data_IF_330040780687
#
_entry.id   IF_330040780687
#
_cell.length_a   1.000
_cell.length_b   1.000
_cell.length_c   1.000
_cell.angle_alpha   90.00
_cell.angle_beta   90.00
_cell.angle_gamma   90.00
#
_symmetry.space_group_name_H-M   'P 1'
#
loop_
_entity.id
_entity.type
_entity.pdbx_description
1 polymer ?
#
# COMPACT_ATOMS: atom_id res chain seq x y z
N UNK A 1 33.20 41.91 -9.91
CA UNK A 1 34.10 41.34 -8.83
C UNK A 1 33.35 39.29 -9.05
N UNK A 2 32.12 39.11 -9.39
CA UNK A 2 31.85 37.75 -9.94
C UNK A 2 32.77 37.48 -11.10
N UNK A 3 33.18 37.86 -11.83
CA UNK A 3 33.73 37.26 -12.96
C UNK A 3 35.35 37.00 -12.62
N UNK A 4 35.77 38.10 -11.42
CA UNK A 4 37.26 37.74 -11.16
C UNK A 4 37.18 36.56 -10.17
N UNK A 5 35.73 35.95 -9.53
CA UNK A 5 35.75 34.93 -8.58
C UNK A 5 35.69 34.16 -9.35
N UNK A 6 34.79 33.69 -10.57
CA UNK A 6 34.58 32.37 -11.22
C UNK A 6 35.89 31.89 -12.03
N UNK A 7 36.76 33.32 -12.34
CA UNK A 7 38.11 32.49 -12.77
C UNK A 7 38.88 32.28 -12.14
N UNK A 8 38.87 32.61 -10.74
CA UNK A 8 39.69 32.41 -9.68
C UNK A 8 39.15 30.40 -9.28
N UNK A 9 37.79 30.14 -9.26
CA UNK A 9 37.18 28.97 -8.99
C UNK A 9 37.53 28.24 -9.96
N UNK A 10 37.51 28.48 -11.55
CA UNK A 10 37.82 27.90 -12.50
C UNK A 10 39.25 27.24 -12.90
N UNK A 11 40.37 28.16 -12.01
CA UNK A 11 41.84 28.24 -12.12
C UNK A 11 42.31 28.47 -13.56
N UNK A 12 42.28 27.00 -14.04
CA UNK A 12 42.72 26.72 -15.90
C UNK A 12 42.03 26.35 -16.64
N UNK A 13 40.66 26.07 -15.92
CA UNK A 13 39.72 25.52 -16.88
C UNK A 13 38.95 27.05 -17.47
N UNK A 14 38.41 27.21 -18.76
CA UNK A 14 37.58 28.18 -19.08
C UNK A 14 36.29 28.16 -18.39
N UNK A 15 35.83 28.78 -18.11
CA UNK A 15 34.80 29.55 -17.53
C UNK A 15 33.26 28.96 -18.55
N UNK A 16 32.13 28.01 -17.89
CA UNK A 16 31.23 27.88 -18.71
C UNK A 16 30.44 29.18 -19.44
N UNK A 17 30.01 29.40 -20.67
CA UNK A 17 29.16 30.23 -20.69
C UNK A 17 27.78 30.22 -20.27
N UNK A 18 27.32 31.20 -19.77
CA UNK A 18 26.19 31.71 -18.89
C UNK A 18 25.13 32.95 -19.27
N UNK A 19 24.26 32.68 -19.45
CA UNK A 19 23.41 34.36 -19.44
C UNK A 19 23.58 35.05 -18.74
N UNK A 20 24.13 36.34 -19.18
CA UNK A 20 24.36 36.96 -18.27
C UNK A 20 22.76 38.09 -17.89
N UNK A 21 21.91 37.71 -17.39
CA UNK A 21 20.78 38.78 -17.17
C UNK A 21 20.99 39.06 -15.47
N UNK A 22 20.23 39.97 -14.90
CA UNK A 22 20.41 40.74 -13.85
C UNK A 22 20.11 39.62 -12.38
N UNK A 23 19.16 38.67 -12.94
CA UNK A 23 19.07 37.78 -12.06
C UNK A 23 19.63 36.75 -11.75
N UNK A 24 21.06 36.10 -12.85
CA UNK A 24 21.82 35.31 -13.22
C UNK A 24 23.00 35.81 -12.35
N UNK A 25 22.91 37.41 -12.29
CA UNK A 25 24.65 37.78 -12.02
C UNK A 25 23.86 37.73 -10.29
N UNK A 26 23.09 38.31 -9.59
CA UNK A 26 22.49 38.05 -8.42
C UNK A 26 22.86 36.93 -7.71
N UNK A 27 22.20 35.88 -8.40
CA UNK A 27 22.54 34.47 -7.90
C UNK A 27 23.76 34.30 -7.79
N UNK A 28 24.98 34.58 -8.58
CA UNK A 28 26.06 34.17 -8.86
C UNK A 28 26.95 35.16 -7.73
N UNK A 29 26.36 36.46 -7.66
CA UNK A 29 27.27 36.94 -6.63
C UNK A 29 26.85 36.63 -5.18
N UNK A 30 25.06 36.22 -5.04
CA UNK A 30 25.29 35.22 -3.42
C UNK A 30 26.24 34.12 -3.00
N UNK A 31 26.69 33.42 -4.45
CA UNK A 31 27.15 32.85 -4.18
C UNK A 31 28.79 32.62 -4.02
N UNK A 32 28.86 33.59 -4.69
CA UNK A 32 29.96 34.24 -4.54
C UNK A 32 30.17 34.49 -2.98
N UNK A 33 29.99 35.73 -2.17
CA UNK A 33 29.47 35.80 -1.20
C UNK A 33 29.75 34.71 -0.40
N UNK A 34 28.66 33.45 -0.38
CA UNK A 34 28.48 32.70 0.50
C UNK A 34 29.77 31.84 0.63
N UNK A 35 30.36 31.72 -0.33
CA UNK A 35 31.81 30.88 -0.92
C UNK A 35 32.76 31.38 -0.35
N UNK A 36 33.04 32.52 -0.50
CA UNK A 36 33.78 33.37 0.45
C UNK A 36 34.12 33.42 1.85
N UNK A 37 32.79 33.27 2.19
CA UNK A 37 32.44 33.37 3.76
C UNK A 37 33.07 31.78 3.95
N UNK A 38 32.47 30.80 3.72
CA UNK A 38 32.98 29.66 3.73
C UNK A 38 34.26 29.44 3.76
N UNK A 39 34.98 29.92 2.77
CA UNK A 39 36.50 30.01 2.83
C UNK A 39 37.11 30.34 3.68
N UNK A 40 36.92 31.96 3.97
CA UNK A 40 37.42 32.16 5.43
C UNK A 40 37.36 31.49 6.61
N UNK A 41 35.78 30.57 6.86
CA UNK A 41 35.93 29.88 7.87
C UNK A 41 36.41 29.11 7.78
N UNK A 42 36.37 27.74 6.73
CA UNK A 42 37.49 26.57 6.94
C UNK A 42 38.87 27.24 6.77
N UNK A 43 39.54 28.48 6.37
CA UNK A 43 40.84 28.83 6.43
C UNK A 43 41.00 28.66 7.79
N UNK A 44 40.05 29.30 9.08
CA UNK A 44 40.16 29.76 10.57
C UNK A 44 40.62 28.27 10.95
N UNK A 45 39.02 27.35 10.46
CA UNK A 45 39.43 25.83 11.39
C UNK A 45 40.80 25.27 11.16
N UNK A 46 41.33 25.56 9.57
CA UNK A 46 43.00 24.87 9.64
C UNK A 46 44.21 25.63 10.03
N UNK A 47 44.02 26.96 10.74
CA UNK A 47 44.67 27.65 10.99
C UNK A 47 44.50 27.32 12.85
N UNK A 48 43.77 26.88 13.36
CA UNK A 48 43.01 26.63 14.59
C UNK A 48 43.56 25.06 15.04
N UNK A 49 43.53 23.95 13.69
CA UNK A 49 44.06 22.86 13.86
C UNK A 49 45.70 22.92 13.72
N UNK A 50 46.50 23.70 12.80
CA UNK A 50 48.09 23.52 13.16
C UNK A 50 48.34 24.28 13.73
N UNK A 51 47.74 25.35 15.23
CA UNK A 51 47.96 25.51 16.04
C UNK A 51 47.72 24.43 17.23
N UNK A 52 46.88 23.98 17.29
CA UNK A 52 46.58 22.28 18.31
C UNK A 52 47.60 21.67 17.87
N UNK A 53 47.86 21.53 16.45
CA UNK A 53 48.97 20.55 16.28
C UNK A 53 50.64 20.86 17.25
N UNK A 54 50.92 21.69 17.15
CA UNK A 54 52.44 22.27 17.33
C UNK A 54 51.88 22.75 18.87
N UNK A 55 50.92 22.93 19.80
CA UNK A 55 50.99 23.09 21.15
C UNK A 55 50.80 21.71 21.37
N UNK A 56 50.57 20.60 20.82
CA UNK A 56 50.22 19.02 21.18
C UNK A 56 51.83 18.22 21.12
N UNK A 57 52.74 19.05 20.01
CA UNK A 57 54.00 18.68 19.61
C UNK A 57 55.15 19.27 20.95
N UNK A 58 54.51 20.85 21.09
CA UNK A 58 55.14 21.35 22.05
C UNK A 58 55.42 20.46 23.55
N UNK A 59 53.99 20.18 23.89
CA UNK A 59 53.96 19.61 25.28
C UNK A 59 54.40 18.18 25.51
N UNK A 60 54.36 17.25 24.21
CA UNK A 60 54.94 16.01 23.75
C UNK A 60 56.37 16.23 24.15
N UNK A 61 57.13 17.27 23.50
CA UNK A 61 58.58 17.51 24.08
C UNK A 61 58.91 17.52 25.44
N UNK A 62 58.15 18.84 25.82
CA UNK A 62 58.01 18.44 26.66
C UNK A 62 57.79 17.71 28.35
N UNK A 63 57.14 17.01 27.73
CA UNK A 63 56.50 15.59 28.57
C UNK A 63 57.70 14.70 28.31
N UNK A 64 58.05 14.30 27.39
CA UNK A 64 59.80 13.55 27.00
C UNK A 64 60.54 14.14 27.89
N UNK A 65 60.74 15.19 28.09
CA UNK A 65 62.08 15.89 28.94
C UNK A 65 62.13 16.10 30.21
N UNK A 66 60.55 15.98 31.00
CA UNK A 66 60.51 15.68 32.41
C UNK A 66 60.30 14.15 32.78
N UNK A 67 60.35 12.82 31.27
CA UNK A 67 60.48 11.93 32.19
C UNK A 67 61.76 11.29 31.39
N UNK A 68 62.63 11.78 31.26
CA UNK A 68 64.31 12.18 30.97
C UNK A 68 65.04 12.52 32.38
N UNK A 69 64.60 13.32 32.97
CA UNK A 69 65.09 14.34 34.52
C UNK A 69 64.31 13.26 35.44
N UNK A 70 63.40 12.44 35.05
CA UNK A 70 62.80 11.60 36.38
C UNK A 70 63.37 10.05 36.43
N UNK A 71 64.31 9.94 35.22
CA UNK A 71 64.99 8.62 34.66
C UNK A 71 64.41 7.49 33.94
N UNK A 72 63.19 8.26 33.52
CA UNK A 72 62.14 6.79 32.93
C UNK A 72 61.91 7.24 31.37
N UNK A 73 63.04 7.10 30.98
CA UNK A 73 63.47 6.84 29.54
C UNK A 73 62.69 5.49 28.75
N UNK A 74 61.78 5.83 27.98
CA UNK A 74 61.51 4.78 26.54
C UNK A 74 62.30 3.85 26.75
N UNK A 75 63.77 3.91 26.36
CA UNK A 75 64.29 3.25 26.02
C UNK A 75 64.87 1.81 27.27
N UNK A 76 64.82 2.56 28.42
CA UNK A 76 65.20 1.58 29.74
C UNK A 76 64.08 0.24 29.98
N UNK A 77 62.97 0.24 29.29
CA UNK A 77 61.73 -0.70 29.31
C UNK A 77 62.17 -1.12 28.41
N UNK A 78 61.56 -2.85 29.34
CA UNK A 78 61.70 -4.24 28.39
C UNK A 78 60.90 -4.18 27.08
N UNK A 79 61.23 -4.68 26.17
CA UNK A 79 60.39 -4.83 24.82
C UNK A 79 58.56 -5.46 25.34
N UNK A 80 59.26 -6.45 26.62
CA UNK A 80 57.51 -6.62 26.72
C UNK A 80 56.87 -5.19 27.22
N UNK A 81 57.33 -4.77 28.32
CA UNK A 81 56.37 -3.10 28.55
C UNK A 81 56.51 -2.16 27.58
N UNK A 82 56.65 -2.23 26.34
CA UNK A 82 56.83 -1.23 25.75
C UNK A 82 55.63 -1.52 24.77
N UNK A 83 55.57 -3.17 24.34
CA UNK A 83 54.50 -3.85 23.63
C UNK A 83 53.38 -3.64 24.40
N UNK A 84 52.84 -4.12 26.00
CA UNK A 84 51.84 -3.83 26.45
C UNK A 84 51.67 -2.04 26.73
N UNK A 85 52.50 -0.94 27.24
CA UNK A 85 51.95 0.40 26.76
C UNK A 85 51.35 0.60 25.37
N UNK A 86 51.84 -0.15 24.51
CA UNK A 86 51.67 0.46 23.28
C UNK A 86 50.09 -0.36 22.50
N UNK A 87 49.68 -1.17 23.25
CA UNK A 87 48.61 -1.80 23.18
C UNK A 87 47.60 -1.51 24.11
N UNK A 88 48.05 -1.07 25.11
CA UNK A 88 46.82 -0.31 25.82
C UNK A 88 46.53 1.48 25.55
N UNK A 89 47.87 1.64 24.90
CA UNK A 89 47.27 3.42 24.03
C UNK A 89 46.46 3.21 23.03
N UNK A 90 46.70 2.41 21.79
CA UNK A 90 45.96 2.04 20.76
C UNK A 90 44.61 1.32 21.63
N UNK A 91 44.14 0.64 22.71
CA UNK A 91 43.40 0.11 23.08
C UNK A 91 42.18 1.28 23.04
N UNK A 92 42.71 1.75 24.07
CA UNK A 92 42.41 3.74 24.44
C UNK A 92 42.29 4.37 23.47
N UNK A 93 43.30 4.66 22.66
CA UNK A 93 42.22 5.25 21.06
C UNK A 93 41.00 4.56 20.13
N UNK A 94 41.37 3.14 20.46
CA UNK A 94 40.41 2.91 19.53
C UNK A 94 38.67 2.56 20.53
N UNK A 95 38.99 3.13 21.72
CA UNK A 95 37.61 3.05 22.79
C UNK A 95 37.35 4.41 22.46
N UNK A 96 37.99 5.39 22.16
CA UNK A 96 38.34 6.81 21.82
C UNK A 96 37.87 7.40 23.37
N UNK A 97 38.99 6.36 24.46
CA UNK A 97 39.13 7.08 25.35
C UNK A 97 39.83 8.70 25.86
N UNK A 98 39.47 9.60 26.97
CA UNK A 98 40.05 10.68 27.15
C UNK A 98 41.57 10.23 27.62
N UNK A 99 41.96 9.60 28.68
CA UNK A 99 42.85 9.16 29.41
C UNK A 99 43.03 7.00 29.12
N UNK A 100 43.96 7.20 29.58
CA UNK A 100 44.44 5.61 29.49
C UNK A 100 43.82 5.23 31.22
N UNK A 101 43.19 5.85 32.06
CA UNK A 101 43.30 5.74 33.65
C UNK A 101 41.85 3.84 33.71
N UNK A 102 41.91 3.11 34.07
CA UNK A 102 41.19 2.24 34.46
C UNK A 102 39.55 2.93 34.47
N UNK A 103 39.58 3.26 35.22
CA UNK A 103 37.81 3.60 35.39
C UNK A 103 37.55 4.47 33.91
N UNK A 104 38.15 5.32 32.97
CA UNK A 104 37.87 5.34 31.28
C UNK A 104 37.48 4.39 30.90
N UNK A 105 38.66 3.01 30.78
CA UNK A 105 38.65 2.22 29.84
C UNK A 105 37.33 1.55 30.53
N UNK A 106 37.33 0.68 31.72
CA UNK A 106 35.75 0.17 32.15
C UNK A 106 35.03 0.82 31.78
N UNK A 107 34.73 2.16 31.92
CA UNK A 107 33.09 2.72 31.49
C UNK A 107 33.28 2.69 29.51
N UNK A 108 34.49 2.95 29.06
CA UNK A 108 33.99 2.47 27.26
C UNK A 108 33.86 1.36 27.30
N UNK A 109 34.46 0.37 27.99
CA UNK A 109 34.13 -0.91 27.71
C UNK A 109 32.51 -1.43 27.91
N UNK A 110 32.39 -0.99 28.96
CA UNK A 110 30.81 -1.39 29.24
C UNK A 110 29.64 -0.96 28.34
N UNK A 111 30.01 0.31 27.94
CA UNK A 111 29.38 1.18 27.04
C UNK A 111 29.06 0.66 25.65
N UNK A 112 30.37 -0.49 25.39
CA UNK A 112 30.39 -0.47 24.21
C UNK A 112 29.98 -2.03 24.52
N UNK A 113 29.60 -2.81 25.13
CA UNK A 113 29.14 -4.09 25.60
C UNK A 113 27.66 -3.58 25.42
N UNK A 114 27.28 -2.84 26.00
CA UNK A 114 25.81 -2.74 26.17
C UNK A 114 24.88 -2.05 24.85
N UNK A 115 26.08 -1.22 23.76
CA UNK A 115 25.48 -0.76 22.83
C UNK A 115 25.42 -2.20 21.86
N UNK A 116 26.56 -3.16 22.02
CA UNK A 116 26.79 -4.58 21.00
C UNK A 116 24.99 -4.73 21.64
N UNK A 117 24.89 -5.31 22.72
CA UNK A 117 23.81 -5.94 23.53
C UNK A 117 22.20 -5.34 22.59
N UNK A 118 22.30 -4.36 22.78
CA UNK A 118 21.29 -3.47 22.48
C UNK A 118 20.98 -3.96 20.84
N UNK A 119 21.74 -3.33 20.20
CA UNK A 119 22.24 -3.63 19.07
C UNK A 119 21.50 -5.78 17.89
N UNK A 120 22.24 -6.27 18.96
CA UNK A 120 21.97 -7.51 18.60
C UNK A 120 20.14 -8.22 19.13
N UNK A 121 19.83 -6.70 20.37
CA UNK A 121 18.46 -7.36 20.01
C UNK A 121 17.67 -7.08 19.49
N UNK A 122 17.64 -5.71 18.98
CA UNK A 122 17.11 -5.40 17.64
C UNK A 122 17.50 -5.67 16.70
N UNK A 123 18.70 -6.01 16.17
CA UNK A 123 18.38 -7.29 14.74
C UNK A 123 17.82 -8.48 14.84
N UNK A 124 17.64 -8.88 16.43
CA UNK A 124 16.85 -10.29 16.41
C UNK A 124 15.27 -9.75 16.42
N UNK A 125 14.89 -9.08 17.01
CA UNK A 125 13.25 -8.37 16.64
C UNK A 125 13.34 -8.65 15.44
N UNK A 126 14.25 -7.53 14.34
CA UNK A 126 13.94 -6.98 12.96
C UNK A 126 13.90 -8.50 12.00
N UNK A 127 14.92 -9.19 12.21
CA UNK A 127 15.03 -10.65 11.83
C UNK A 127 13.43 -11.91 12.17
N UNK A 128 13.03 -11.52 13.30
CA UNK A 128 12.01 -12.25 13.56
C UNK A 128 10.47 -11.40 12.80
N UNK A 129 10.45 -10.57 12.85
CA UNK A 129 9.49 -9.35 12.56
C UNK A 129 9.76 -9.76 10.58
N UNK A 130 10.65 -9.55 10.05
CA UNK A 130 10.99 -9.83 8.89
C UNK A 130 10.51 -11.61 8.36
N UNK A 131 10.71 -12.25 9.12
CA UNK A 131 10.52 -13.20 9.41
C UNK A 131 9.00 -13.68 8.93
N UNK A 132 7.90 -12.91 10.02
CA UNK A 132 6.84 -13.21 9.97
C UNK A 132 6.24 -12.58 8.86
N UNK A 133 6.45 -11.47 8.06
CA UNK A 133 6.39 -10.23 7.51
C UNK A 133 6.34 -11.52 6.09
N UNK A 134 7.34 -12.43 5.55
CA UNK A 134 7.89 -13.09 4.72
C UNK A 134 6.52 -14.31 4.74
N UNK A 135 6.24 -15.19 5.98
CA UNK A 135 5.19 -16.07 5.97
C UNK A 135 3.57 -15.24 5.16
N UNK A 136 3.54 -13.97 6.15
CA UNK A 136 2.23 -13.33 6.08
C UNK A 136 1.95 -12.94 4.21
N UNK A 137 3.23 -12.55 3.56
CA UNK A 137 3.16 -12.14 2.20
C UNK A 137 3.46 -13.71 1.34
N UNK A 138 3.65 -14.58 1.51
CA UNK A 138 3.20 -16.06 1.02
C UNK A 138 2.02 -16.35 1.08
N UNK A 139 1.17 -16.29 1.98
CA UNK A 139 -0.15 -15.91 2.50
C UNK A 139 -0.67 -15.72 2.11
N UNK A 140 -0.59 -14.25 1.65
CA UNK A 140 -1.57 -13.10 0.83
C UNK A 140 -1.48 -13.65 -0.74
N UNK A 141 -0.38 -13.82 -1.21
CA UNK A 141 -0.11 -14.41 -2.63
C UNK A 141 -0.98 -16.00 -2.94
N UNK A 142 -0.52 -16.83 -2.24
CA UNK A 142 -1.77 -17.20 -2.38
C UNK A 142 -3.04 -17.51 -2.22
N UNK A 143 -3.61 -16.53 -1.75
CA UNK A 143 -5.43 -16.03 -1.80
C UNK A 143 -4.89 -15.10 -2.77
N UNK A 144 -4.39 -14.68 -3.54
CA UNK A 144 -4.39 -13.59 -4.78
C UNK A 144 -4.70 -14.53 -6.00
N UNK A 145 -3.71 -15.74 -6.01
CA UNK A 145 -3.68 -16.97 -6.93
C UNK A 145 -5.08 -17.36 -6.67
N UNK A 146 -5.96 -17.96 -5.82
CA UNK A 146 -6.66 -17.98 -5.89
C UNK A 146 -7.77 -17.35 -5.91
N UNK A 147 -7.94 -16.76 -5.56
CA UNK A 147 -8.91 -15.04 -5.92
C UNK A 147 -8.86 -15.30 -7.93
N UNK A 148 -7.87 -15.17 -8.41
CA UNK A 148 -7.84 -15.10 -10.00
C UNK A 148 -8.34 -16.49 -10.42
N UNK A 149 -8.21 -17.63 -9.86
CA UNK A 149 -8.98 -18.84 -10.28
C UNK A 149 -10.03 -18.59 -10.17
N UNK A 150 -10.56 -18.34 -8.95
CA UNK A 150 -12.03 -18.23 -8.76
C UNK A 150 -13.04 -17.20 -9.27
N UNK A 151 -12.33 -15.75 -10.01
CA UNK A 151 -12.78 -14.92 -11.20
C UNK A 151 -12.95 -15.74 -12.43
N UNK A 152 -11.83 -16.55 -12.97
CA UNK A 152 -11.82 -17.35 -14.18
C UNK A 152 -13.23 -18.31 -14.38
N UNK A 153 -13.38 -18.84 -13.32
CA UNK A 153 -14.44 -19.89 -13.35
C UNK A 153 -15.88 -18.93 -12.99
N UNK A 154 -15.72 -17.61 -12.44
CA UNK A 154 -17.31 -16.99 -12.08
C UNK A 154 -17.26 -16.59 -13.70
N UNK A 155 -16.67 -16.07 -14.77
CA UNK A 155 -16.57 -15.48 -16.12
C UNK A 155 -16.88 -16.64 -16.40
N UNK A 156 -16.47 -18.40 -16.42
CA UNK A 156 -16.60 -19.21 -17.41
C UNK A 156 -18.53 -19.42 -17.63
N UNK A 157 -18.52 -19.36 -16.01
CA UNK A 157 -20.11 -19.70 -15.60
C UNK A 157 -20.83 -18.65 -15.81
N UNK A 158 -20.50 -17.53 -15.64
CA UNK A 158 -21.38 -16.41 -16.51
C UNK A 158 -21.84 -16.34 -18.14
N UNK A 159 -20.75 -17.00 -18.77
CA UNK A 159 -20.52 -17.10 -20.34
C UNK A 159 -21.55 -18.29 -20.75
N UNK A 160 -21.52 -19.06 -19.85
CA UNK A 160 -22.32 -20.40 -19.62
C UNK A 160 -24.27 -19.69 -19.69
N UNK A 161 -24.01 -18.78 -18.63
CA UNK A 161 -25.75 -18.59 -18.30
C UNK A 161 -25.74 -17.45 -19.44
N UNK A 162 -25.34 -16.58 -19.93
CA UNK A 162 -25.63 -15.81 -20.79
C UNK A 162 -26.01 -16.53 -21.99
N UNK A 163 -25.74 -17.28 -22.20
CA UNK A 163 -25.67 -17.99 -23.77
C UNK A 163 -27.40 -18.77 -23.43
N UNK A 164 -27.76 -19.24 -22.14
CA UNK A 164 -28.30 -19.91 -21.85
C UNK A 164 -29.95 -19.13 -22.07
N UNK A 165 -29.48 -18.04 -21.11
CA UNK A 165 -30.78 -16.53 -21.53
C UNK A 165 -30.71 -16.18 -22.53
N UNK A 166 -29.73 -16.13 -23.19
CA UNK A 166 -30.08 -16.11 -24.87
C UNK A 166 -31.31 -16.68 -25.74
N UNK A 167 -30.87 -18.20 -25.18
CA UNK A 167 -31.26 -18.82 -26.09
C UNK A 167 -32.90 -19.10 -25.43
N UNK A 168 -32.89 -19.01 -24.55
CA UNK A 168 -34.29 -18.98 -23.82
C UNK A 168 -35.50 -17.47 -23.84
N UNK A 169 -34.24 -16.57 -24.39
CA UNK A 169 -34.98 -14.98 -25.04
C UNK A 169 -35.62 -15.24 -26.40
N UNK A 170 -35.09 -15.96 -27.24
CA UNK A 170 -35.48 -16.70 -27.85
C UNK A 170 -36.30 -17.07 -28.03
N UNK A 171 -36.32 -18.53 -27.26
CA UNK A 171 -37.69 -19.26 -27.51
C UNK A 171 -39.14 -18.88 -27.36
N UNK A 172 -38.72 -17.63 -26.24
CA UNK A 172 -39.95 -16.77 -25.61
C UNK A 172 -40.62 -15.77 -26.58
N UNK A 173 -39.50 -14.81 -27.38
CA UNK A 173 -40.13 -14.56 -28.33
C UNK A 173 -40.61 -15.39 -29.54
N UNK A 174 -40.37 -17.08 -29.88
CA UNK A 174 -41.04 -17.21 -30.65
C UNK A 174 -42.50 -17.58 -30.50
N UNK A 175 -42.14 -18.02 -28.92
CA UNK A 175 -43.54 -18.46 -29.02
C UNK A 175 -44.61 -17.33 -28.49
N UNK A 176 -44.24 -15.77 -28.19
CA UNK A 176 -45.12 -14.63 -28.33
C UNK A 176 -45.46 -14.43 -29.81
N UNK A 177 -44.86 -14.71 -30.99
CA UNK A 177 -45.11 -14.45 -32.01
C UNK A 177 -46.12 -15.86 -32.84
N UNK A 178 -45.90 -17.00 -32.13
CA UNK A 178 -46.49 -18.09 -32.28
C UNK A 178 -48.09 -18.26 -31.81
N UNK A 179 -47.97 -17.31 -30.63
CA UNK A 179 -49.11 -17.08 -29.72
C UNK A 179 -50.23 -16.10 -30.69
N UNK A 180 -49.44 -15.20 -31.06
CA UNK A 180 -49.88 -13.76 -32.13
C UNK A 180 -50.55 -14.65 -33.53
N UNK A 181 -49.83 -15.42 -34.30
CA UNK A 181 -49.92 -15.70 -35.45
C UNK A 181 -51.71 -16.75 -34.94
N UNK A 182 -51.91 -17.44 -33.81
CA UNK A 182 -52.67 -18.14 -33.76
C UNK A 182 -53.77 -17.59 -33.19
N UNK A 183 -53.70 -16.59 -32.87
CA UNK A 183 -55.02 -15.19 -32.28
C UNK A 183 -55.74 -14.90 -33.49
N UNK A 184 -54.68 -14.70 -34.65
CA UNK A 184 -54.87 -14.08 -35.54
C UNK A 184 -55.75 -14.85 -36.33
N UNK A 185 -55.30 -16.51 -36.64
CA UNK A 185 -55.70 -17.48 -37.50
C UNK A 185 -57.65 -18.04 -37.22
N UNK A 186 -57.32 -17.98 -35.53
CA UNK A 186 -58.86 -18.45 -35.10
C UNK A 186 -59.73 -17.23 -35.16
N UNK A 187 -59.53 -16.02 -34.63
CA UNK A 187 -60.22 -14.63 -35.53
C UNK A 187 -60.50 -14.79 -36.79
N UNK A 188 -59.62 -14.80 -37.82
CA UNK A 188 -59.90 -15.15 -39.06
C UNK A 188 -60.90 -15.89 -39.21
N UNK A 189 -60.94 -17.38 -38.48
CA UNK A 189 -61.68 -18.57 -39.03
C UNK A 189 -62.78 -18.50 -38.17
N UNK A 190 -62.89 -17.83 -36.93
CA UNK A 190 -64.39 -17.25 -36.01
C UNK A 190 -65.22 -16.57 -37.48
N UNK A 191 -64.43 -15.42 -37.77
CA UNK A 191 -65.21 -14.30 -39.04
C UNK A 191 -65.07 -14.81 -40.08
N UNK A 192 -65.09 -16.20 -40.66
CA UNK A 192 -65.31 -17.17 -41.88
C UNK A 192 -66.77 -18.03 -41.20
N UNK A 193 -66.46 -18.32 -39.95
CA UNK A 193 -67.82 -19.19 -39.25
C UNK A 193 -69.10 -18.32 -39.31
N UNK A 194 -68.94 -17.02 -38.84
CA UNK A 194 -69.81 -16.21 -38.98
C UNK A 194 -70.73 -16.02 -40.33
N UNK A 195 -69.77 -15.50 -41.36
CA UNK A 195 -69.88 -15.15 -42.27
C UNK A 195 -71.52 -16.42 -43.22
N UNK A 196 -70.65 -17.77 -42.75
CA UNK A 196 -71.47 -18.90 -43.29
C UNK A 196 -72.69 -19.25 -42.31
N UNK A 197 -72.86 -18.32 -41.73
CA UNK A 197 -74.26 -18.40 -41.02
C UNK A 197 -74.59 -18.61 -39.57
N UNK A 198 -72.96 -18.62 -38.53
CA UNK A 198 -73.33 -19.12 -37.54
C UNK A 198 -72.96 -18.55 -37.03
N UNK A 199 -74.28 -17.93 -35.78
CA UNK A 199 -74.54 -17.11 -34.83
C UNK A 199 -73.52 -16.80 -33.56
N UNK A 200 -72.95 -15.58 -33.00
CA UNK A 200 -72.25 -14.81 -32.06
C UNK A 200 -72.26 -15.54 -30.72
N UNK A 201 -73.74 -15.81 -30.68
CA UNK A 201 -73.46 -16.75 -29.20
C UNK A 201 -73.09 -18.02 -29.00
N UNK A 202 -72.38 -19.01 -29.68
CA UNK A 202 -72.13 -19.93 -30.16
C UNK A 202 -70.51 -19.67 -30.34
N UNK A 203 -69.89 -18.57 -30.58
CA UNK A 203 -68.65 -18.47 -30.73
C UNK A 203 -67.74 -19.06 -28.92
N UNK A 204 -66.67 -19.25 -29.19
CA UNK A 204 -66.15 -19.84 -28.14
C UNK A 204 -65.39 -18.79 -26.95
N UNK A 205 -65.70 -17.38 -27.07
CA UNK A 205 -65.31 -16.53 -26.30
C UNK A 205 -66.99 -16.60 -25.49
N UNK A 206 -67.82 -15.80 -26.44
CA UNK A 206 -69.13 -16.08 -25.45
C UNK A 206 -69.47 -17.36 -24.80
N UNK A 207 -69.17 -18.85 -25.20
CA UNK A 207 -69.51 -19.89 -24.75
C UNK A 207 -68.70 -19.91 -23.52
N UNK A 208 -67.32 -19.38 -23.33
CA UNK A 208 -66.43 -19.62 -22.10
C UNK A 208 -66.89 -18.48 -20.98
N UNK A 209 -67.76 -16.93 -21.57
CA UNK A 209 -67.74 -16.31 -20.86
C UNK A 209 -69.48 -16.83 -19.97
N UNK A 210 -70.05 -17.34 -20.57
CA UNK A 210 -71.28 -17.79 -20.34
C UNK A 210 -70.87 -18.96 -19.24
N UNK A 211 -69.83 -19.78 -19.88
CA UNK A 211 -69.65 -20.65 -18.62
C UNK A 211 -68.79 -20.22 -17.10
N UNK A 212 -68.25 -19.08 -17.08
CA UNK A 212 -67.72 -18.19 -16.32
C UNK A 212 -68.53 -17.75 -15.19
N UNK A 213 -69.85 -17.00 -16.31
CA UNK A 213 -71.31 -16.82 -15.16
C UNK A 213 -72.06 -17.72 -14.94
N UNK A 214 -72.09 -18.87 -15.55
CA UNK A 214 -72.74 -19.96 -14.74
C UNK A 214 -71.69 -20.99 -13.31
N UNK A 215 -71.05 -20.75 -13.40
CA UNK A 215 -70.15 -20.90 -12.29
C UNK A 215 -70.30 -20.10 -10.95
N UNK A 216 -69.88 -19.01 -11.46
CA UNK A 216 -70.48 -18.05 -10.67
C UNK A 216 -71.85 -18.10 -9.66
N UNK A 217 -72.56 -18.05 -10.77
CA UNK A 217 -74.10 -18.21 -10.22
C UNK A 217 -74.38 -19.29 -9.42
N UNK A 218 -73.65 -20.77 -9.85
CA UNK A 218 -73.70 -21.91 -9.01
C UNK A 218 -73.39 -21.63 -7.55
N UNK A 219 -72.08 -20.67 -7.25
CA UNK A 219 -71.23 -20.21 -6.52
C UNK A 219 -72.54 -19.81 -5.86
N UNK A 220 -73.40 -18.82 -6.21
CA UNK A 220 -73.88 -18.02 -5.36
C UNK A 220 -75.53 -18.48 -5.04
N UNK A 221 -76.00 -19.55 -5.81
CA UNK A 221 -77.29 -20.52 -5.47
C UNK A 221 -77.26 -21.73 -4.71
N UNK A 222 -75.41 -21.82 -4.46
CA UNK A 222 -74.63 -22.82 -3.22
C UNK A 222 -74.94 -22.09 -2.05
N UNK A 223 -74.67 -20.90 -1.71
CA UNK A 223 -74.88 -19.88 -0.99
C UNK A 223 -75.93 -19.75 -0.22
N UNK A 224 -76.85 -19.18 -1.40
CA UNK A 224 -78.41 -19.12 -1.19
C UNK A 224 -78.80 -20.53 -0.42
N UNK A 225 -78.57 -21.58 -1.06
CA UNK A 225 -79.29 -22.90 -0.38
C UNK A 225 -78.50 -23.32 0.90
N UNK A 226 -77.36 -22.69 1.00
CA UNK A 226 -76.96 -23.31 2.95
C UNK A 226 -77.56 -22.01 3.78
N UNK A 227 -78.07 -20.58 3.66
CA UNK A 227 -78.42 -19.99 4.02
C UNK A 227 -80.06 -20.29 4.08
N UNK A 228 -80.49 -20.67 2.94
CA UNK A 228 -82.10 -21.25 3.19
C UNK A 228 -82.01 -22.26 4.75
N UNK A 229 -81.26 -23.21 4.17
CA UNK A 229 -80.99 -24.31 5.12
C UNK A 229 -80.84 -23.96 6.49
N UNK A 230 -79.67 -22.72 6.78
CA UNK A 230 -80.06 -22.13 8.11
C UNK A 230 -81.40 -21.68 8.68
N UNK A 231 -82.23 -20.97 7.86
CA UNK A 231 -83.50 -20.63 8.14
C UNK A 231 -84.48 -21.52 8.54
N UNK A 232 -84.42 -22.89 7.87
CA UNK A 232 -85.14 -24.16 7.67
C UNK A 232 -84.55 -24.73 9.57
N UNK A 233 -83.71 -24.79 9.62
CA UNK A 233 -83.42 -25.45 10.66
C UNK A 233 -83.55 -24.35 12.38
N UNK A 234 -83.89 -23.13 11.85
CA UNK A 234 -84.36 -22.30 13.43
C UNK A 234 -85.86 -23.05 13.58
N UNK A 235 -85.79 -23.35 14.90
CA UNK A 235 -86.87 -23.92 15.37
C UNK A 235 -88.14 -23.03 15.49
N UNK A 236 -89.44 -23.58 15.42
CA UNK A 236 -90.41 -22.92 15.65
C UNK A 236 -90.79 -21.85 16.47
N UNK A 237 -91.17 -20.74 15.96
CA UNK A 237 -90.92 -19.47 17.41
C UNK A 237 -92.82 -19.78 17.90
N UNK A 238 -93.14 -20.54 19.27
CA UNK A 238 -93.87 -20.57 19.72
C UNK A 238 -93.63 -19.38 20.68
#
# INVERSE_FOLDING_TARGET
QVTLWLKKIYRNQPVPVYEVNERTVDILHDLMERNEARDRDISIVIEDMKHQEAEYDAETEEMKDNLKDLGLSLHSLSRKATRCLNDLVKSAMALNTKDTSLTSLFYAISRMTLELLETESENAEMRWELSNMKKNLMSVLMMEKQILEDIKKIEECQQAERVKIESRSHNLKFLRDKSLELKIRIRNAEEELIGRGVERSLTHEALVQSAEELVLLRKKVASMKKELKNFYDLPPVI
#
